data_IF_346262227279
#
_entry.id   IF_346262227279
#
_cell.length_a   1.000
_cell.length_b   1.000
_cell.length_c   1.000
_cell.angle_alpha   90.00
_cell.angle_beta   90.00
_cell.angle_gamma   90.00
#
_symmetry.space_group_name_H-M   'P 1'
#
loop_
_entity.id
_entity.type
_entity.pdbx_description
1 polymer ?
#
# COMPACT_ATOMS: atom_id res chain seq x y z
N UNK A 1 77.42 -0.78 -2.77
CA UNK A 1 75.83 -1.30 -2.62
C UNK A 1 75.54 -0.29 -1.67
N UNK A 2 74.70 0.78 -2.26
CA UNK A 2 73.66 1.48 -1.40
C UNK A 2 72.92 2.15 -2.57
N UNK A 3 71.77 1.41 -2.33
CA UNK A 3 70.26 2.17 -2.54
C UNK A 3 70.16 2.97 -3.66
N UNK A 4 69.75 2.54 -4.90
CA UNK A 4 69.32 3.19 -6.18
C UNK A 4 67.55 3.07 -6.18
N UNK A 5 67.16 3.02 -4.67
CA UNK A 5 65.74 2.67 -4.61
C UNK A 5 64.84 3.66 -3.57
N UNK A 6 65.66 4.82 -3.30
CA UNK A 6 64.45 5.83 -3.22
C UNK A 6 64.44 7.20 -3.87
N UNK A 7 64.46 6.65 -5.39
CA UNK A 7 64.24 8.02 -6.44
C UNK A 7 63.21 7.88 -6.56
N UNK A 8 62.35 7.03 -6.65
CA UNK A 8 60.53 7.16 -7.11
C UNK A 8 59.71 7.20 -6.16
N UNK A 9 59.82 8.05 -4.99
CA UNK A 9 59.00 8.33 -4.12
C UNK A 9 59.18 10.10 -3.39
N UNK A 10 59.74 10.90 -4.25
CA UNK A 10 60.31 11.59 -4.07
C UNK A 10 59.67 13.21 -5.95
N UNK A 11 58.50 12.38 -5.90
CA UNK A 11 57.27 13.46 -6.45
C UNK A 11 56.27 13.93 -5.54
N UNK A 12 57.09 15.03 -4.48
CA UNK A 12 55.71 15.17 -3.70
C UNK A 12 55.62 16.41 -4.51
N UNK A 13 55.07 16.50 -5.40
CA UNK A 13 53.56 17.98 -5.60
C UNK A 13 52.99 17.88 -4.28
N UNK A 14 53.36 18.26 -3.15
CA UNK A 14 52.10 18.73 -2.33
C UNK A 14 51.08 19.33 -2.92
N UNK A 15 50.06 18.89 -2.59
CA UNK A 15 48.37 19.54 -3.03
C UNK A 15 49.24 20.86 -2.86
N UNK A 16 49.03 21.49 -4.08
CA UNK A 16 49.29 23.06 -3.91
C UNK A 16 48.10 24.02 -3.10
N UNK A 17 48.55 24.99 -2.68
CA UNK A 17 47.11 25.42 -1.30
C UNK A 17 46.19 25.42 -2.61
N UNK A 18 46.71 26.71 -3.91
CA UNK A 18 45.46 26.52 -4.80
C UNK A 18 44.63 25.42 -5.24
N UNK A 19 45.39 24.13 -5.59
CA UNK A 19 44.25 23.22 -5.70
C UNK A 19 43.51 22.38 -4.81
N UNK A 20 43.97 22.24 -3.52
CA UNK A 20 43.05 22.06 -1.92
C UNK A 20 41.91 23.38 -2.38
N UNK A 21 42.12 24.76 -2.29
CA UNK A 21 41.26 26.03 -1.95
C UNK A 21 39.94 25.43 -3.17
N UNK A 22 40.50 25.04 -4.25
CA UNK A 22 40.06 25.09 -5.63
C UNK A 22 39.09 23.84 -5.27
N UNK A 23 39.30 22.61 -4.94
CA UNK A 23 39.16 21.98 -4.56
C UNK A 23 37.50 21.68 -3.10
N UNK A 24 37.94 22.67 -2.10
CA UNK A 24 37.17 22.71 -0.95
C UNK A 24 35.73 23.57 -1.84
N UNK A 25 36.01 24.59 -2.76
CA UNK A 25 34.96 25.52 -3.28
C UNK A 25 34.03 24.67 -4.46
N UNK A 26 34.94 23.19 -5.03
CA UNK A 26 33.72 22.44 -5.97
C UNK A 26 33.19 21.58 -4.60
N UNK A 27 34.12 21.33 -3.52
CA UNK A 27 33.21 20.01 -2.56
C UNK A 27 31.85 20.76 -1.97
N UNK A 28 31.73 22.67 -1.55
CA UNK A 28 31.30 23.24 -0.71
C UNK A 28 29.90 23.09 -1.57
N UNK A 29 29.98 23.25 -3.18
CA UNK A 29 28.84 23.28 -3.82
C UNK A 29 28.29 22.14 -4.58
N UNK A 30 29.22 21.11 -4.26
CA UNK A 30 28.75 19.45 -4.75
C UNK A 30 28.03 18.89 -3.38
N UNK A 31 28.38 18.89 -2.72
CA UNK A 31 27.72 18.33 -1.29
C UNK A 31 26.53 18.49 -0.99
N UNK A 32 25.87 20.11 -1.27
CA UNK A 32 24.58 20.67 -0.89
C UNK A 32 23.58 20.09 -2.21
N UNK A 33 24.32 20.06 -3.37
CA UNK A 33 23.87 19.64 -4.11
C UNK A 33 23.22 18.55 -4.82
N UNK A 34 24.37 17.61 -3.98
CA UNK A 34 23.99 15.69 -3.96
C UNK A 34 23.09 15.69 -2.46
N UNK A 35 22.96 16.29 -1.97
CA UNK A 35 22.09 16.18 -0.61
C UNK A 35 20.57 16.66 -0.84
N UNK A 36 20.90 17.37 -1.76
CA UNK A 36 19.37 17.82 -1.87
C UNK A 36 18.65 17.30 -3.04
N UNK A 37 19.24 16.48 -4.28
CA UNK A 37 19.08 15.40 -5.09
C UNK A 37 18.41 14.38 -4.58
N UNK A 38 19.20 13.68 -3.60
CA UNK A 38 19.11 12.55 -2.33
C UNK A 38 17.64 13.01 -1.51
N UNK A 39 17.78 13.76 -1.08
CA UNK A 39 16.11 14.23 -0.68
C UNK A 39 15.00 14.39 -1.47
N UNK A 40 15.42 15.03 -3.10
CA UNK A 40 14.04 15.46 -3.92
C UNK A 40 14.06 13.26 -4.19
N UNK A 41 15.42 12.86 -4.37
CA UNK A 41 14.76 11.30 -4.72
C UNK A 41 14.10 10.45 -3.96
N UNK A 42 14.46 10.41 -2.41
CA UNK A 42 13.95 9.54 -1.14
C UNK A 42 12.50 9.83 -1.09
N UNK A 43 12.41 11.37 -1.07
CA UNK A 43 10.35 11.87 -1.22
C UNK A 43 9.68 11.28 -2.41
N UNK A 44 10.11 11.15 -3.63
CA UNK A 44 9.85 10.89 -5.03
C UNK A 44 9.47 9.42 -4.65
N UNK A 45 10.58 8.52 -3.91
CA UNK A 45 10.37 7.21 -4.20
C UNK A 45 9.10 6.92 -2.95
N UNK A 46 9.08 7.38 -1.82
CA UNK A 46 8.61 7.49 -0.12
C UNK A 46 7.41 7.26 -1.27
N UNK A 47 6.53 8.51 -1.67
CA UNK A 47 5.02 8.50 -2.31
C UNK A 47 5.50 7.76 -3.25
N UNK A 48 5.85 7.16 -4.01
CA UNK A 48 5.85 5.88 -4.91
C UNK A 48 5.60 4.32 -4.25
N UNK A 49 6.07 4.21 -3.20
CA UNK A 49 5.69 3.03 -2.50
C UNK A 49 4.63 3.18 -1.59
N UNK A 50 4.10 4.28 -1.31
CA UNK A 50 3.49 4.36 -0.24
C UNK A 50 2.37 4.38 -1.23
N UNK A 51 1.78 4.39 -2.79
CA UNK A 51 0.90 4.40 -3.62
C UNK A 51 0.74 3.17 -3.89
N UNK A 52 1.81 2.20 -4.06
CA UNK A 52 1.75 0.99 -4.27
C UNK A 52 1.57 -0.17 -3.21
N UNK A 53 1.81 0.50 -2.17
CA UNK A 53 1.57 -0.29 -0.59
C UNK A 53 -0.27 -0.10 -0.50
N UNK A 54 -0.74 1.25 -0.50
CA UNK A 54 -2.46 1.23 -0.66
C UNK A 54 -2.95 0.39 -1.69
N UNK A 55 -2.18 0.15 -2.92
CA UNK A 55 -3.14 -0.64 -3.89
C UNK A 55 -2.67 -1.51 -3.72
N UNK A 56 -1.73 -2.25 -3.14
CA UNK A 56 -1.49 -3.84 -3.09
C UNK A 56 -2.39 -4.63 -1.89
N UNK A 57 -2.49 -3.12 -0.69
CA UNK A 57 -3.43 -3.79 0.29
C UNK A 57 -4.91 -3.74 -0.09
N UNK A 58 -5.37 -2.44 -1.24
CA UNK A 58 -6.69 -2.54 -1.36
C UNK A 58 -7.18 -4.17 -2.16
N UNK A 59 -6.09 -4.00 -3.30
CA UNK A 59 -6.48 -5.06 -3.80
C UNK A 59 -6.63 -6.90 -2.77
N UNK A 60 -5.66 -6.90 -1.98
CA UNK A 60 -5.58 -8.10 -0.96
C UNK A 60 -6.80 -8.20 -0.52
N UNK A 61 -7.63 -6.79 0.60
CA UNK A 61 -8.51 -6.97 0.52
C UNK A 61 -10.02 -7.16 0.24
N UNK A 62 -9.87 -6.74 -1.14
CA UNK A 62 -10.84 -6.83 -1.82
C UNK A 62 -10.96 -8.52 -2.43
N UNK A 63 -9.90 -9.55 -2.90
CA UNK A 63 -9.94 -10.72 -2.76
C UNK A 63 -10.28 -11.66 -1.42
N UNK A 64 -9.72 -10.94 -0.10
CA UNK A 64 -10.18 -12.00 0.71
C UNK A 64 -11.87 -11.95 1.15
N UNK A 65 -12.54 -10.23 0.51
CA UNK A 65 -13.75 -10.33 0.55
C UNK A 65 -14.16 -11.34 -0.09
N UNK A 66 -13.65 -11.47 -1.44
CA UNK A 66 -14.83 -12.09 -2.72
C UNK A 66 -14.13 -13.55 -2.09
N UNK A 67 -13.26 -14.28 -1.58
CA UNK A 67 -13.61 -15.21 -1.39
C UNK A 67 -14.31 -16.01 -0.12
N UNK A 68 -14.23 -15.05 0.87
CA UNK A 68 -15.06 -15.60 1.95
C UNK A 68 -16.67 -15.19 1.82
N UNK A 69 -16.71 -14.37 0.41
CA UNK A 69 -18.07 -14.50 0.11
C UNK A 69 -18.73 -15.55 -0.74
N UNK A 70 -17.87 -15.75 -1.21
CA UNK A 70 -17.71 -17.11 -2.09
C UNK A 70 -18.47 -18.61 -1.20
N UNK A 71 -17.85 -18.55 -0.37
CA UNK A 71 -18.34 -19.89 0.87
C UNK A 71 -19.39 -19.41 1.53
N UNK A 72 -19.40 -18.01 1.48
CA UNK A 72 -21.01 -17.57 2.48
C UNK A 72 -22.52 -18.11 1.65
N UNK A 73 -23.13 -18.25 2.67
CA UNK A 73 -24.58 -18.01 2.77
C UNK A 73 -25.20 -16.82 3.65
N UNK A 74 -26.93 -16.72 3.14
CA UNK A 74 -27.52 -16.29 4.20
C UNK A 74 -27.20 -15.01 3.76
N UNK A 75 -26.86 -14.14 2.71
CA UNK A 75 -26.56 -12.70 2.91
C UNK A 75 -27.78 -11.81 2.96
N UNK A 76 -27.47 -10.67 3.93
CA UNK A 76 -27.66 -9.60 4.26
C UNK A 76 -27.38 -8.29 4.10
N UNK A 77 -27.60 -7.75 3.77
CA UNK A 77 -26.95 -6.29 3.73
C UNK A 77 -27.71 -4.81 4.51
N UNK A 78 -27.31 -4.33 5.26
CA UNK A 78 -27.72 -2.98 5.72
C UNK A 78 -28.87 -1.89 4.72
N UNK A 79 -29.53 -1.15 4.71
CA UNK A 79 -30.41 -0.55 4.35
C UNK A 79 -29.74 0.83 3.49
N UNK A 80 -28.36 1.08 3.64
CA UNK A 80 -27.74 1.74 3.05
C UNK A 80 -26.73 1.01 2.42
N UNK A 81 -26.61 -0.10 2.18
CA UNK A 81 -25.48 -0.74 1.07
C UNK A 81 -24.36 -1.00 1.82
N UNK A 82 -24.06 -0.37 3.07
CA UNK A 82 -22.56 -0.46 3.59
C UNK A 82 -22.35 -1.44 4.54
N UNK A 83 -22.83 -2.54 4.70
CA UNK A 83 -22.67 -3.35 5.92
C UNK A 83 -23.11 -4.87 5.03
N UNK A 84 -22.19 -5.73 5.04
CA UNK A 84 -22.82 -7.25 4.50
C UNK A 84 -22.45 -7.90 5.65
N UNK A 85 -23.44 -8.56 6.07
CA UNK A 85 -23.49 -9.89 7.03
C UNK A 85 -24.09 -11.19 6.35
N UNK A 86 -23.13 -11.94 6.82
CA UNK A 86 -23.72 -13.51 6.28
C UNK A 86 -22.81 -14.77 7.51
N UNK A 87 -23.08 -16.02 7.01
CA UNK A 87 -22.42 -17.30 7.15
C UNK A 87 -21.30 -17.54 6.24
N UNK A 88 -20.24 -17.85 7.32
CA UNK A 88 -19.50 -18.44 6.00
C UNK A 88 -20.01 -20.51 6.29
N UNK A 89 -18.99 -21.08 5.42
CA UNK A 89 -18.99 -22.28 5.64
C UNK A 89 -18.93 -23.38 7.01
N UNK A 90 -18.36 -22.79 7.92
CA UNK A 90 -18.25 -23.06 9.06
C UNK A 90 -19.43 -22.96 10.29
N UNK A 91 -20.11 -21.90 9.66
CA UNK A 91 -21.16 -21.50 10.17
C UNK A 91 -21.05 -20.09 11.27
N UNK A 92 -20.07 -19.45 11.49
CA UNK A 92 -19.66 -18.29 11.91
C UNK A 92 -19.80 -17.15 11.23
N UNK A 93 -20.80 -16.32 11.69
CA UNK A 93 -21.18 -14.94 11.16
C UNK A 93 -20.26 -14.02 10.82
N UNK A 94 -19.81 -13.89 9.90
CA UNK A 94 -19.09 -12.84 9.48
C UNK A 94 -19.45 -11.36 9.08
N UNK A 95 -19.23 -10.13 9.64
CA UNK A 95 -19.76 -8.82 9.20
C UNK A 95 -18.56 -7.79 8.45
N UNK A 96 -19.05 -7.68 7.48
CA UNK A 96 -17.97 -6.16 6.83
C UNK A 96 -18.88 -5.23 6.49
N UNK A 97 -18.20 -4.24 7.27
CA UNK A 97 -18.57 -2.60 6.89
C UNK A 97 -17.51 -1.62 7.05
N UNK A 98 -17.75 -0.18 6.87
CA UNK A 98 -16.58 0.38 6.40
C UNK A 98 -16.96 1.34 7.88
N UNK A 99 -15.46 1.96 8.45
CA UNK A 99 -15.94 2.38 9.25
C UNK A 99 -15.47 4.21 9.30
N UNK A 100 -15.66 5.25 10.27
CA UNK A 100 -15.58 6.78 9.81
C UNK A 100 -14.12 7.01 9.29
N UNK A 101 -12.98 6.16 9.40
CA UNK A 101 -11.43 5.87 9.00
C UNK A 101 -11.00 5.75 8.01
N UNK A 102 -12.46 5.34 6.71
CA UNK A 102 -12.37 4.84 5.57
C UNK A 102 -11.58 3.14 5.78
N UNK A 103 -11.25 2.55 6.91
CA UNK A 103 -10.96 1.05 6.88
C UNK A 103 -12.49 0.08 6.94
N UNK A 104 -11.82 -0.66 6.39
CA UNK A 104 -12.83 -2.20 5.89
C UNK A 104 -12.82 -2.73 6.79
N UNK A 105 -13.84 -3.00 8.10
CA UNK A 105 -13.94 -4.27 9.36
C UNK A 105 -14.48 -5.25 8.62
N UNK A 106 -13.31 -6.39 9.09
CA UNK A 106 -14.43 -7.81 9.28
C UNK A 106 -14.04 -7.78 10.92
N UNK A 107 -15.54 -8.62 11.14
CA UNK A 107 -16.27 -9.18 12.15
C UNK A 107 -16.14 -10.16 12.33
N UNK A 108 -16.22 -11.35 13.30
CA UNK A 108 -16.10 -12.25 13.49
C UNK A 108 -17.47 -12.75 14.29
N UNK A 109 -18.67 -13.17 14.61
CA UNK A 109 -19.30 -13.63 15.63
C UNK A 109 -19.66 -12.57 16.44
N UNK A 110 -19.34 -11.34 15.83
CA UNK A 110 -19.55 -9.92 16.96
C UNK A 110 -18.72 -9.57 17.68
N UNK A 111 -17.68 -10.12 17.63
CA UNK A 111 -16.00 -10.52 18.73
C UNK A 111 -15.77 -9.94 17.56
N UNK A 112 -14.86 -8.56 18.33
CA UNK A 112 -13.54 -7.87 17.61
C UNK A 112 -13.63 -7.29 16.57
N UNK A 113 -12.66 -6.65 15.64
CA UNK A 113 -12.85 -6.07 14.50
C UNK A 113 -10.93 -5.91 13.79
N UNK A 114 -11.44 -6.94 12.81
CA UNK A 114 -9.80 -6.59 12.18
C UNK A 114 -9.84 -5.98 10.79
N UNK A 115 -8.87 -4.91 10.60
CA UNK A 115 -9.10 -4.03 9.44
C UNK A 115 -8.10 -4.86 8.26
N UNK A 116 -8.81 -5.30 7.33
CA UNK A 116 -8.57 -5.16 5.85
C UNK A 116 -8.14 -4.71 4.94
N UNK A 117 -8.60 -3.39 4.55
CA UNK A 117 -8.19 -2.38 3.56
C UNK A 117 -8.47 -1.15 4.33
N UNK A 118 -7.57 -0.45 3.90
CA UNK A 118 -7.06 1.05 4.75
C UNK A 118 -7.81 2.27 3.40
N UNK A 119 -7.78 3.43 3.47
CA UNK A 119 -8.00 4.42 2.64
C UNK A 119 -9.45 3.87 1.46
N UNK A 120 -10.41 3.55 1.76
CA UNK A 120 -11.69 2.91 1.23
C UNK A 120 -12.30 4.07 1.17
N UNK A 121 -12.65 4.92 0.05
CA UNK A 121 -13.84 5.88 -0.10
C UNK A 121 -14.70 5.64 -0.15
N UNK A 122 -15.33 4.36 -0.58
CA UNK A 122 -16.62 3.99 -1.09
C UNK A 122 -16.81 2.41 -0.67
N UNK A 123 -17.75 1.71 0.07
CA UNK A 123 -18.14 0.38 -0.16
C UNK A 123 -19.21 0.21 -0.52
N UNK A 124 -19.49 -0.28 -1.27
CA UNK A 124 -21.09 -1.06 -1.05
C UNK A 124 -21.51 -2.60 -1.94
N UNK A 125 -22.22 -2.97 -0.90
CA UNK A 125 -22.65 -4.47 -1.59
C UNK A 125 -24.46 -4.39 -1.90
N UNK A 126 -24.57 -5.55 -2.71
CA UNK A 126 -25.94 -5.76 -3.26
C UNK A 126 -25.92 -6.82 -3.22
N UNK A 127 -26.95 -7.33 -2.61
CA UNK A 127 -27.50 -8.91 -2.90
C UNK A 127 -28.25 -9.48 -4.33
N UNK A 128 -27.91 -10.16 -4.90
CA UNK A 128 -28.47 -10.43 -6.32
C UNK A 128 -29.22 -12.29 -5.24
N UNK A 129 -30.33 -11.62 -5.47
CA UNK A 129 -31.61 -12.95 -5.29
C UNK A 129 -31.39 -14.17 -6.17
N UNK A 130 -31.39 -13.29 -7.35
CA UNK A 130 -31.78 -14.63 -8.59
C UNK A 130 -30.57 -15.15 -8.79
N UNK A 131 -29.23 -14.55 -8.87
CA UNK A 131 -28.10 -15.36 -9.25
C UNK A 131 -27.27 -15.79 -7.83
N UNK A 132 -27.85 -16.14 -6.64
CA UNK A 132 -27.48 -16.34 -5.37
C UNK A 132 -26.11 -15.95 -4.86
N UNK A 133 -25.97 -14.82 -5.01
CA UNK A 133 -24.47 -13.56 -4.79
C UNK A 133 -24.68 -12.25 -4.01
N UNK A 134 -23.60 -11.93 -4.46
CA UNK A 134 -23.00 -10.31 -3.84
C UNK A 134 -22.44 -9.79 -4.67
N UNK A 135 -22.83 -8.61 -5.50
CA UNK A 135 -22.39 -7.66 -5.94
C UNK A 135 -20.97 -6.74 -4.95
N UNK A 136 -19.76 -6.88 -5.01
CA UNK A 136 -18.91 -5.36 -4.26
C UNK A 136 -18.85 -4.81 -5.06
N UNK A 137 -18.76 -3.23 -4.99
CA UNK A 137 -18.29 -2.16 -5.14
C UNK A 137 -17.41 -1.61 -4.38
N UNK A 138 -16.12 -1.04 -4.35
CA UNK A 138 -15.47 -0.70 -3.40
C UNK A 138 -14.46 0.41 -4.28
N UNK A 139 -13.95 1.35 -3.52
CA UNK A 139 -13.63 2.52 -4.01
C UNK A 139 -12.17 2.81 -3.22
N UNK A 140 -10.71 3.01 -3.48
CA UNK A 140 -9.98 3.65 -3.00
C UNK A 140 -9.58 4.66 -3.70
N UNK A 141 -8.34 5.95 -2.51
CA UNK A 141 -8.06 6.95 -3.34
C UNK A 141 -6.52 6.69 -3.06
N UNK A 142 -5.89 6.60 -4.03
CA UNK A 142 -4.13 6.38 -4.47
C UNK A 142 -3.59 7.39 -4.70
N UNK A 143 -3.34 8.28 -4.16
CA UNK A 143 -2.17 9.35 -4.44
C UNK A 143 -3.15 10.17 -5.77
N UNK A 144 -4.42 10.58 -5.02
CA UNK A 144 -5.22 11.29 -6.33
C UNK A 144 -6.34 10.86 -6.85
N UNK A 145 -5.91 9.63 -7.23
CA UNK A 145 -6.81 9.00 -8.23
C UNK A 145 -7.49 8.12 -7.48
N UNK A 146 -8.77 8.09 -7.84
CA UNK A 146 -9.99 6.99 -7.75
C UNK A 146 -9.97 5.37 -8.61
N UNK A 147 -9.14 4.54 -7.59
CA UNK A 147 -9.43 3.21 -8.42
C UNK A 147 -11.13 2.10 -8.02
N UNK A 148 -11.54 1.83 -8.55
CA UNK A 148 -12.89 1.45 -8.50
C UNK A 148 -12.73 -0.48 -8.63
N UNK A 149 -13.04 -0.88 -7.85
CA UNK A 149 -13.38 -2.23 -7.66
C UNK A 149 -14.18 -3.09 -7.92
N UNK A 150 -14.61 -3.65 -9.02
CA UNK A 150 -15.89 -4.31 -9.09
C UNK A 150 -15.97 -5.78 -9.23
N UNK A 151 -16.94 -6.15 -8.72
CA UNK A 151 -17.19 -7.88 -9.26
C UNK A 151 -18.13 -8.68 -7.93
N UNK A 152 -19.02 -9.30 -9.06
CA UNK A 152 -20.19 -10.21 -8.53
C UNK A 152 -19.26 -11.77 -7.76
N UNK A 153 -20.01 -11.79 -6.93
CA UNK A 153 -19.06 -13.47 -6.30
C UNK A 153 -20.69 -14.70 -6.05
N UNK A 154 -20.67 -15.34 -6.58
CA UNK A 154 -21.65 -16.28 -6.20
C UNK A 154 -21.42 -17.45 -4.78
N UNK A 155 -22.18 -17.08 -3.98
CA UNK A 155 -22.45 -17.56 -2.72
C UNK A 155 -22.47 -19.25 -2.94
N UNK A 156 -21.66 -20.06 -1.72
CA UNK A 156 -22.52 -21.74 -2.13
C UNK A 156 -23.36 -21.77 -1.33
N UNK A 157 -23.84 -21.57 -0.57
CA UNK A 157 -25.26 -21.71 0.08
C UNK A 157 -26.58 -21.07 -0.61
N UNK A 158 -27.49 -22.49 -0.77
CA UNK A 158 -28.59 -21.77 -0.79
C UNK A 158 -29.36 -21.00 0.56
N UNK A 159 -30.13 -20.45 0.35
CA UNK A 159 -31.02 -19.60 1.66
C UNK A 159 -31.72 -20.80 2.28
#
# INVERSE_FOLDING_TARGET
MKSASIRCLHDESGLTLIETLIALVVMSILVPSVLIWNRHFAHLASMQFARTETDVQAWQGFYFMRSEIHDGKLFTVSSNGKELNFYNGTGDQITYRCNASNQILRQVNGVGASVIANDVVSLSFTVDSSRKGVTILMQTSVGGVTLTWHGFVAGRGGY
#
